data_IF_620975900385
#
_entry.id   IF_620975900385
#
_cell.length_a   1.000
_cell.length_b   1.000
_cell.length_c   1.000
_cell.angle_alpha   90.00
_cell.angle_beta   90.00
_cell.angle_gamma   90.00
#
_symmetry.space_group_name_H-M   'P 1'
#
loop_
_entity.id
_entity.type
_entity.pdbx_description
1 polymer ?
#
# COMPACT_ATOMS: atom_id res chain seq x y z
N UNK A 1 32.86 -3.51 27.14
CA UNK A 1 31.41 -2.59 26.70
C UNK A 1 30.96 -3.46 25.19
N UNK A 2 29.91 -4.58 25.44
CA UNK A 2 30.03 -5.66 24.41
C UNK A 2 27.93 -5.17 24.29
N UNK A 3 27.72 -4.72 23.39
CA UNK A 3 26.58 -4.67 22.29
C UNK A 3 26.50 -5.06 21.26
N UNK A 4 26.94 -6.16 20.48
CA UNK A 4 26.49 -6.86 19.13
C UNK A 4 25.62 -8.25 19.59
N UNK A 5 24.80 -8.05 19.13
CA UNK A 5 23.58 -9.42 18.86
C UNK A 5 22.32 -9.05 18.81
N UNK A 6 21.67 -8.02 18.54
CA UNK A 6 19.92 -8.06 18.41
C UNK A 6 20.04 -7.56 16.96
N UNK A 7 20.72 -8.08 15.57
CA UNK A 7 20.58 -6.91 14.20
C UNK A 7 19.75 -7.46 13.55
N UNK A 8 18.90 -8.65 13.85
CA UNK A 8 17.66 -8.98 13.02
C UNK A 8 16.18 -8.97 13.25
N UNK A 9 16.04 -7.89 15.15
CA UNK A 9 14.97 -7.38 15.31
C UNK A 9 14.57 -5.96 15.03
N UNK A 10 15.56 -5.28 15.34
CA UNK A 10 16.02 -3.59 15.17
C UNK A 10 15.85 -2.88 14.25
N UNK A 11 16.34 -3.92 12.66
CA UNK A 11 16.35 -3.39 11.71
C UNK A 11 14.60 -3.64 11.05
N UNK A 12 13.97 -4.83 11.38
CA UNK A 12 12.58 -4.87 10.93
C UNK A 12 11.45 -3.72 11.03
N UNK A 13 11.43 -2.92 12.33
CA UNK A 13 10.47 -2.05 13.63
C UNK A 13 11.12 -0.46 12.26
N UNK A 14 12.18 -0.16 12.04
CA UNK A 14 12.64 1.09 11.25
C UNK A 14 12.38 1.01 9.76
N UNK A 15 12.17 -0.36 9.20
CA UNK A 15 11.88 -0.50 8.02
C UNK A 15 10.15 -0.05 7.74
N UNK A 16 9.38 -0.84 9.16
CA UNK A 16 8.29 -0.27 8.90
C UNK A 16 7.73 0.65 8.90
N UNK A 17 8.95 1.47 10.11
CA UNK A 17 8.20 3.17 9.90
C UNK A 17 8.64 4.25 9.45
N UNK A 18 9.64 3.63 8.34
CA UNK A 18 9.71 4.22 7.16
C UNK A 18 8.83 4.00 6.22
N UNK A 19 8.59 2.86 5.97
CA UNK A 19 7.00 2.23 5.28
C UNK A 19 5.57 3.14 5.61
N UNK A 20 5.70 3.24 6.99
CA UNK A 20 4.42 3.77 7.55
C UNK A 20 4.35 5.44 7.26
N UNK A 21 5.33 6.13 6.92
CA UNK A 21 5.43 7.50 7.14
C UNK A 21 5.73 7.86 5.69
N UNK A 22 5.68 6.97 4.77
CA UNK A 22 5.40 7.19 2.91
C UNK A 22 3.89 7.07 2.49
N UNK A 23 3.34 6.04 3.35
CA UNK A 23 1.76 5.99 2.95
C UNK A 23 1.13 7.12 3.35
N UNK A 24 1.03 8.04 4.05
CA UNK A 24 0.36 9.10 3.89
C UNK A 24 0.40 9.92 2.52
N UNK A 25 1.25 10.14 2.33
CA UNK A 25 1.94 10.78 0.79
C UNK A 25 1.16 9.47 -0.53
N UNK A 26 1.15 8.34 -0.40
CA UNK A 26 0.83 7.23 -1.36
C UNK A 26 -1.10 7.33 -0.93
N UNK A 27 -1.51 7.43 -0.09
CA UNK A 27 -2.64 7.43 -0.04
C UNK A 27 -3.58 8.78 -0.59
N UNK A 28 -2.99 10.05 -0.42
CA UNK A 28 -3.20 11.16 -1.36
C UNK A 28 -3.16 10.82 -2.41
N UNK A 29 -1.93 10.59 -3.15
CA UNK A 29 -1.75 9.66 -4.52
C UNK A 29 -2.83 8.88 -5.22
N UNK A 30 -3.08 8.20 -4.45
CA UNK A 30 -4.41 7.47 -4.82
C UNK A 30 -5.71 8.33 -4.95
N UNK A 31 -6.03 8.70 -3.49
CA UNK A 31 -7.34 9.54 -3.77
C UNK A 31 -7.37 10.56 -4.90
N UNK A 32 -6.40 11.51 -5.85
CA UNK A 32 -5.96 12.24 -6.66
C UNK A 32 -5.93 11.72 -7.65
N UNK A 33 -5.37 10.11 -7.91
CA UNK A 33 -5.77 9.31 -9.45
C UNK A 33 -7.07 9.04 -9.35
N UNK A 34 -7.79 8.91 -8.46
CA UNK A 34 -9.29 8.44 -8.19
C UNK A 34 -9.96 9.50 -8.88
N UNK A 35 -10.12 10.34 -8.11
CA UNK A 35 -10.30 11.90 -8.42
C UNK A 35 -10.16 12.72 -9.91
N UNK A 36 -9.21 12.29 -10.19
CA UNK A 36 -8.48 12.40 -12.07
C UNK A 36 -9.15 11.52 -12.76
N UNK A 37 -9.58 10.78 -12.62
CA UNK A 37 -10.09 9.35 -13.27
C UNK A 37 -8.87 8.85 -13.83
N UNK A 38 -7.74 8.93 -14.19
CA UNK A 38 -6.37 8.52 -14.22
C UNK A 38 -6.38 6.95 -13.75
N UNK A 39 -6.31 6.09 -14.36
CA UNK A 39 -6.56 4.32 -14.31
C UNK A 39 -4.75 4.18 -14.53
N UNK A 40 -4.17 4.86 -15.27
CA UNK A 40 -2.58 4.57 -15.60
C UNK A 40 -2.28 4.84 -14.34
N UNK A 41 -2.02 5.96 -13.81
CA UNK A 41 -1.70 5.92 -12.27
C UNK A 41 -2.03 5.36 -11.22
N UNK A 42 -3.26 4.77 -10.93
CA UNK A 42 -3.99 4.00 -10.32
C UNK A 42 -3.18 2.83 -10.29
N UNK A 43 -3.11 1.96 -11.50
CA UNK A 43 -2.58 0.71 -12.01
C UNK A 43 -0.97 0.58 -11.34
N UNK A 44 -0.16 1.96 -11.76
CA UNK A 44 1.19 1.78 -10.89
C UNK A 44 1.20 2.12 -9.64
N UNK A 45 0.47 2.77 -8.72
CA UNK A 45 0.14 3.22 -7.48
C UNK A 45 -0.15 1.87 -6.74
N UNK A 46 -1.22 1.17 -7.47
CA UNK A 46 -1.62 -0.37 -6.65
C UNK A 46 -0.32 -1.45 -6.76
N UNK A 47 -0.14 -1.45 -8.04
CA UNK A 47 1.59 -2.63 -8.66
C UNK A 47 1.93 -2.39 -7.52
N UNK A 48 3.01 -0.85 -7.05
CA UNK A 48 3.91 -0.55 -6.36
C UNK A 48 3.35 -1.28 -4.62
N UNK A 49 1.99 -0.50 -4.75
CA UNK A 49 1.54 -1.24 -3.36
C UNK A 49 1.62 -2.81 -2.81
N UNK A 50 1.40 -3.63 -3.99
CA UNK A 50 1.35 -4.58 -4.06
C UNK A 50 3.08 -5.37 -3.46
N UNK A 51 3.78 -4.82 -4.11
CA UNK A 51 5.04 -5.36 -4.15
C UNK A 51 5.22 -5.36 -2.68
N UNK A 52 5.41 -3.49 -2.13
CA UNK A 52 5.95 -3.53 -0.77
C UNK A 52 5.26 -3.71 0.11
N UNK A 53 3.85 -4.21 -0.08
CA UNK A 53 3.05 -4.88 1.22
C UNK A 53 3.31 -6.13 1.67
N UNK A 54 3.30 -6.82 0.77
CA UNK A 54 4.07 -8.35 0.75
C UNK A 54 5.46 -8.54 1.40
N UNK A 55 6.23 -7.28 0.82
CA UNK A 55 7.66 -7.50 1.50
C UNK A 55 7.44 -6.98 3.12
N UNK A 56 6.97 -6.46 3.29
CA UNK A 56 6.79 -5.70 5.03
C UNK A 56 5.94 -6.77 5.40
N UNK A 57 5.55 -7.92 5.17
CA UNK A 57 4.60 -8.72 5.82
C UNK A 57 3.24 -8.04 6.24
N UNK A 58 2.54 -7.32 4.78
CA UNK A 58 1.40 -6.92 5.30
C UNK A 58 0.49 -7.58 4.08
N UNK A 59 0.19 -9.17 4.51
CA UNK A 59 -0.23 -9.78 3.03
C UNK A 59 -1.74 -9.31 3.27
N UNK A 60 -2.40 -8.84 3.92
CA UNK A 60 -3.89 -8.77 3.71
C UNK A 60 -4.17 -7.23 2.93
N UNK A 61 -3.29 -6.56 3.30
CA UNK A 61 -3.12 -5.07 2.46
C UNK A 61 -2.94 -5.68 0.70
N UNK A 62 -1.82 -6.42 0.54
CA UNK A 62 -1.07 -6.72 -0.47
C UNK A 62 -2.22 -7.88 -1.37
N UNK A 63 -3.25 -8.43 -0.64
CA UNK A 63 -3.99 -9.51 -1.07
C UNK A 63 -5.06 -8.10 -1.63
N UNK A 64 -5.22 -7.68 -1.25
CA UNK A 64 -6.24 -6.20 -1.54
C UNK A 64 -5.94 -5.39 -2.53
N UNK A 65 -5.08 -5.14 -2.16
CA UNK A 65 -3.80 -3.87 -3.80
C UNK A 65 -4.02 -4.60 -4.88
N UNK A 66 -3.77 -5.86 -4.77
CA UNK A 66 -3.96 -6.82 -6.09
C UNK A 66 -5.22 -7.17 -6.69
N UNK A 67 -6.36 -7.36 -6.19
CA UNK A 67 -7.72 -7.45 -6.39
C UNK A 67 -8.05 -5.91 -7.24
N UNK A 68 -7.89 -5.09 -6.92
CA UNK A 68 -7.54 -3.38 -7.58
C UNK A 68 -6.66 -3.69 -8.88
N UNK A 69 -5.59 -4.32 -8.41
CA UNK A 69 -4.74 -4.19 -9.78
C UNK A 69 -5.21 -4.66 -11.27
N UNK A 70 -6.02 -5.72 -10.51
CA UNK A 70 -5.99 -7.39 -11.64
C UNK A 70 -7.72 -6.09 -12.07
N UNK A 71 -7.92 -5.74 -11.48
CA UNK A 71 -9.55 -5.45 -11.93
C UNK A 71 -9.58 -4.30 -12.93
N UNK A 72 -8.16 -3.39 -12.32
CA UNK A 72 -8.05 -1.96 -13.38
C UNK A 72 -7.49 -2.67 -14.78
N UNK A 73 -6.24 -3.96 -14.47
CA UNK A 73 -5.58 -4.32 -15.91
C UNK A 73 -7.27 -4.79 -16.64
N UNK A 74 -8.14 -5.29 -15.83
CA UNK A 74 -9.48 -5.89 -17.23
C UNK A 74 -10.54 -4.94 -17.55
N UNK A 75 -9.90 -3.69 -17.17
CA UNK A 75 -10.69 -2.77 -18.22
C UNK A 75 -11.81 -2.55 -17.22
N UNK A 76 -12.20 -2.47 -16.17
CA UNK A 76 -13.06 -2.04 -14.63
C UNK A 76 -12.79 -0.22 -14.42
N UNK A 77 -14.28 -0.14 -14.73
CA UNK A 77 -14.32 1.41 -14.32
C UNK A 77 -13.32 1.55 -12.73
N UNK A 78 -13.15 3.21 -12.71
CA UNK A 78 -12.64 3.62 -11.21
C UNK A 78 -14.00 3.49 -10.29
N UNK A 79 -14.82 4.00 -10.97
CA UNK A 79 -16.21 4.04 -10.15
C UNK A 79 -16.73 2.91 -9.90
N UNK A 80 -16.62 2.07 -10.57
CA UNK A 80 -17.16 -0.15 -9.82
C UNK A 80 -15.99 -0.42 -8.79
N UNK A 81 -14.77 0.45 -8.69
CA UNK A 81 -13.99 -0.23 -7.76
C UNK A 81 -13.83 0.72 -6.64
N UNK A 82 -14.35 1.55 -6.44
CA UNK A 82 -14.03 2.81 -5.91
C UNK A 82 -14.85 2.22 -4.14
N UNK A 83 -15.20 1.19 -4.12
CA UNK A 83 -15.03 0.11 -2.72
C UNK A 83 -14.14 -0.29 -2.48
N UNK A 84 -13.37 -1.09 -2.99
CA UNK A 84 -12.11 -1.75 -2.96
C UNK A 84 -11.20 -0.77 -2.80
N UNK A 85 -10.87 0.56 -3.27
CA UNK A 85 -10.11 1.23 -2.88
C UNK A 85 -10.17 1.46 -1.86
N UNK A 86 -11.43 1.85 -1.39
CA UNK A 86 -11.51 2.28 -0.25
C UNK A 86 -11.25 1.84 0.86
N UNK A 87 -11.48 0.27 0.72
CA UNK A 87 -10.95 -0.92 1.86
C UNK A 87 -9.48 -0.82 2.03
N UNK A 88 -8.62 -0.24 0.85
CA UNK A 88 -7.18 -0.49 0.09
C UNK A 88 -6.54 0.28 1.62
N UNK A 89 -7.29 1.50 0.94
CA UNK A 89 -7.08 3.16 1.62
C UNK A 89 -7.32 2.82 3.50
N UNK A 90 -8.29 2.26 3.87
CA UNK A 90 -8.21 1.97 5.15
C UNK A 90 -6.99 1.02 5.60
N UNK A 91 -6.87 0.07 5.00
CA UNK A 91 -5.71 -1.01 5.47
C UNK A 91 -3.95 -0.12 5.55
N UNK A 92 -3.98 0.71 4.55
CA UNK A 92 -2.91 2.05 4.57
C UNK A 92 -3.08 2.98 5.80
N UNK A 93 -3.86 3.07 6.21
CA UNK A 93 -4.61 3.89 7.53
C UNK A 93 -4.01 3.09 8.48
N UNK A 94 -4.46 2.22 8.63
CA UNK A 94 -4.13 1.07 9.88
C UNK A 94 -2.69 0.72 9.96
N UNK A 95 -1.81 0.88 9.03
CA UNK A 95 -0.05 0.77 8.74
C UNK A 95 0.53 1.98 9.38
N UNK A 96 -0.52 2.94 8.98
CA UNK A 96 0.33 4.74 10.02
C UNK A 96 -0.17 4.31 11.40
N UNK A 97 -1.35 3.39 11.75
CA UNK A 97 -1.47 3.92 13.16
C UNK A 97 -0.82 2.54 13.95
N UNK A 98 0.40 1.67 13.67
CA UNK A 98 0.50 1.03 14.16
C UNK A 98 2.03 1.69 14.84
#
# INVERSE_FOLDING_TARGET
MTTSSSDGEEGLGELLAMYASEMPARIESIRKAVATNNREQLKRLFHQLVGSAGSYGFDSLSVEARKVELALGANASIDDLLSDIDAVLRLCERVIAK
#
